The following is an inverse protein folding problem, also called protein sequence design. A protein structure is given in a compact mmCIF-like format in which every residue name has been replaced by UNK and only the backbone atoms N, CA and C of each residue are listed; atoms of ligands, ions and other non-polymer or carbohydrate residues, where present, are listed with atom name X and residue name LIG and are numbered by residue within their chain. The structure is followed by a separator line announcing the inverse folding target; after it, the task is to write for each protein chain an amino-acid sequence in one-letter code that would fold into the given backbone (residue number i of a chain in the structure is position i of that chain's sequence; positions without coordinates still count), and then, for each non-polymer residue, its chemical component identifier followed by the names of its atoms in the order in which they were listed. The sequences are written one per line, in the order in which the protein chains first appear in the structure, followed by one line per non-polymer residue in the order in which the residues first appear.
data_IF_405591463405
#
_entry.id   IF_405591463405
#
_cell.length_a   1.000
_cell.length_b   1.000
_cell.length_c   1.000
_cell.angle_alpha   90.00
_cell.angle_beta   90.00
_cell.angle_gamma   90.00
#
_symmetry.space_group_name_H-M   'P 1'
#
loop_
_entity.id
_entity.type
_entity.pdbx_description
1 polymer ?
#
# COMPACT_ATOMS: atom_id res chain seq x y z
N UNK A 1 -14.11 23.01 -8.26
CA UNK A 1 -13.38 23.56 -9.63
C UNK A 1 -13.33 22.48 -10.60
N UNK A 2 -14.58 22.52 -11.33
CA UNK A 2 -14.84 22.22 -12.43
C UNK A 2 -14.35 22.49 -13.66
N UNK A 3 -13.85 24.21 -13.86
CA UNK A 3 -14.02 24.98 -14.28
C UNK A 3 -12.51 25.34 -15.42
N UNK A 4 -11.69 24.41 -14.44
CA UNK A 4 -10.20 24.64 -15.05
C UNK A 4 -9.87 23.45 -16.13
N UNK A 5 -10.73 23.05 -16.65
CA UNK A 5 -10.05 22.16 -17.81
C UNK A 5 -11.39 22.26 -18.73
N UNK A 6 -10.61 22.22 -19.98
CA UNK A 6 -11.07 22.14 -21.48
C UNK A 6 -12.70 21.47 -21.65
N UNK A 7 -13.82 21.66 -22.75
CA UNK A 7 -14.53 20.49 -22.68
C UNK A 7 -13.97 18.73 -22.93
N UNK A 8 -14.77 18.03 -22.24
CA UNK A 8 -14.32 16.53 -22.67
C UNK A 8 -14.46 15.86 -23.95
N UNK A 9 -13.47 15.31 -24.04
CA UNK A 9 -12.81 14.47 -25.97
C UNK A 9 -14.31 13.47 -25.63
N UNK A 10 -14.71 12.93 -24.74
CA UNK A 10 -15.52 12.13 -24.94
C UNK A 10 -16.47 12.22 -23.55
N UNK A 11 -17.57 11.65 -23.67
CA UNK A 11 -18.45 11.55 -21.89
C UNK A 11 -19.17 10.27 -22.28
N UNK A 12 -19.52 9.54 -21.35
CA UNK A 12 -19.65 8.13 -20.84
C UNK A 12 -20.96 7.89 -19.88
N UNK A 13 -22.03 7.63 -20.10
CA UNK A 13 -22.59 7.41 -18.97
C UNK A 13 -23.26 5.93 -18.68
N UNK A 14 -22.78 5.60 -17.54
CA UNK A 14 -23.15 3.69 -17.26
C UNK A 14 -23.92 3.91 -15.94
N UNK A 15 -24.75 3.17 -15.71
CA UNK A 15 -25.52 2.24 -14.67
C UNK A 15 -25.19 1.42 -14.00
N UNK A 16 -24.86 1.33 -12.64
CA UNK A 16 -24.25 0.58 -12.08
C UNK A 16 -25.71 0.48 -10.90
N UNK A 17 -25.77 -1.20 -10.38
CA UNK A 17 -26.49 -1.17 -9.13
C UNK A 17 -26.25 -0.85 -7.62
N UNK A 18 -25.16 -0.90 -7.62
CA UNK A 18 -24.44 -0.40 -6.57
C UNK A 18 -23.96 1.30 -6.37
N UNK A 19 -23.86 1.99 -7.13
CA UNK A 19 -23.62 3.18 -6.81
C UNK A 19 -24.73 4.01 -8.02
N UNK A 20 -25.21 3.97 -8.51
CA UNK A 20 -26.19 4.41 -9.63
C UNK A 20 -25.99 4.54 -11.15
N UNK A 21 -27.16 6.30 -11.98
CA UNK A 21 -25.97 6.79 -12.77
C UNK A 21 -24.90 7.43 -12.46
N UNK A 22 -24.07 7.00 -13.10
CA UNK A 22 -22.19 8.18 -13.53
C UNK A 22 -21.80 8.08 -14.51
N UNK A 23 -21.52 9.73 -14.44
CA UNK A 23 -20.98 10.01 -15.80
C UNK A 23 -19.96 10.11 -15.48
N UNK A 24 -18.88 9.60 -17.02
CA UNK A 24 -17.91 9.83 -16.80
C UNK A 24 -17.10 10.33 -18.30
N UNK A 25 -16.21 10.93 -17.68
CA UNK A 25 -15.72 12.62 -18.86
C UNK A 25 -13.97 12.10 -19.24
N UNK A 26 -14.12 11.94 -19.94
CA UNK A 26 -12.67 11.76 -20.37
C UNK A 26 -11.91 12.69 -21.16
N UNK A 27 -10.64 13.21 -21.37
CA UNK A 27 -9.50 14.13 -22.06
C UNK A 27 -8.54 13.39 -22.32
N UNK A 28 -8.39 13.64 -23.38
CA UNK A 28 -7.03 12.92 -24.06
C UNK A 28 -6.53 13.17 -24.43
N UNK A 29 -5.54 14.84 -24.31
CA UNK A 29 -4.77 15.48 -24.61
C UNK A 29 -4.20 16.02 -23.64
N UNK A 30 -4.30 15.89 -22.38
CA UNK A 30 -3.40 16.33 -21.49
C UNK A 30 -2.00 16.18 -20.93
N UNK A 31 -1.24 16.57 -20.36
CA UNK A 31 -0.15 16.26 -19.61
C UNK A 31 0.98 17.07 -18.88
N UNK A 32 1.58 16.77 -17.90
CA UNK A 32 1.54 17.24 -16.67
C UNK A 32 2.82 18.71 -17.34
N UNK A 33 2.55 19.76 -16.31
CA UNK A 33 2.74 21.22 -16.61
C UNK A 33 4.47 21.31 -16.53
N UNK A 34 4.54 19.61 -15.82
CA UNK A 34 6.25 20.11 -15.70
C UNK A 34 7.40 19.01 -16.02
N UNK A 35 6.29 17.98 -16.96
CA UNK A 35 7.10 16.91 -17.45
C UNK A 35 7.41 17.07 -18.62
N UNK A 36 7.89 16.55 -19.94
CA UNK A 36 7.50 15.87 -20.88
C UNK A 36 6.39 16.06 -21.74
N UNK A 37 6.14 17.11 -22.89
CA UNK A 37 4.25 16.90 -23.54
C UNK A 37 4.38 15.37 -24.04
N UNK A 38 3.89 14.47 -23.15
CA UNK A 38 3.38 12.95 -23.33
C UNK A 38 1.94 13.06 -22.96
N UNK A 39 0.87 13.07 -23.96
CA UNK A 39 -0.04 13.15 -23.56
C UNK A 39 -0.47 12.31 -23.15
N UNK A 40 -1.67 11.68 -21.80
CA UNK A 40 -2.15 10.45 -21.37
C UNK A 40 -4.12 11.17 -21.58
N UNK A 41 -4.56 9.96 -21.08
CA UNK A 41 -5.96 10.38 -20.95
C UNK A 41 -6.54 10.77 -19.62
N UNK A 42 -6.75 11.51 -19.28
CA UNK A 42 -7.59 11.46 -17.87
C UNK A 42 -9.16 11.41 -17.79
N UNK A 43 -9.76 11.11 -16.72
CA UNK A 43 -10.61 10.36 -16.79
C UNK A 43 -11.39 11.49 -15.36
N UNK A 44 -12.63 11.65 -15.03
CA UNK A 44 -13.67 12.03 -14.18
C UNK A 44 -15.24 11.66 -14.02
N UNK A 45 -15.22 11.40 -13.07
CA UNK A 45 -16.61 10.99 -12.69
C UNK A 45 -17.72 11.76 -11.44
N UNK A 46 -19.20 12.26 -12.23
CA UNK A 46 -19.95 12.79 -11.42
C UNK A 46 -21.05 11.63 -11.15
N UNK A 47 -21.87 11.82 -10.08
CA UNK A 47 -21.79 12.66 -8.96
C UNK A 47 -20.66 12.21 -7.87
N UNK A 48 -19.96 11.09 -7.59
CA UNK A 48 -19.24 10.71 -7.06
C UNK A 48 -17.84 11.62 -7.07
N UNK A 49 -17.26 12.28 -6.39
CA UNK A 49 -15.91 12.65 -6.36
C UNK A 49 -14.95 12.34 -6.28
N UNK A 50 -14.89 10.73 -6.31
CA UNK A 50 -14.10 9.66 -5.34
C UNK A 50 -13.59 9.31 -6.85
N UNK A 51 -13.56 9.61 -8.23
CA UNK A 51 -12.74 8.91 -9.63
C UNK A 51 -11.81 10.19 -9.96
N UNK A 52 -11.15 10.36 -9.06
CA UNK A 52 -10.20 11.61 -9.69
C UNK A 52 -8.59 11.24 -10.41
N UNK A 53 -8.64 10.30 -10.30
CA UNK A 53 -7.33 9.32 -10.80
C UNK A 53 -6.90 8.13 -11.19
N UNK A 54 -7.37 7.67 -12.55
CA UNK A 54 -6.86 6.77 -12.93
C UNK A 54 -6.03 7.26 -13.81
N UNK A 55 -4.16 7.49 -13.44
CA UNK A 55 -3.42 7.51 -14.37
C UNK A 55 -2.61 6.16 -14.99
N UNK A 56 -3.31 6.05 -16.17
CA UNK A 56 -2.21 4.70 -16.44
C UNK A 56 -0.95 4.85 -16.30
N UNK A 57 -0.76 3.67 -14.91
CA UNK A 57 0.60 3.53 -15.35
C UNK A 57 1.21 1.98 -15.81
N UNK A 58 1.21 2.41 -17.45
CA UNK A 58 1.94 1.32 -17.88
C UNK A 58 1.22 0.81 -19.37
N UNK A 59 2.33 1.62 -20.21
CA UNK A 59 1.83 1.46 -21.52
C UNK A 59 0.95 0.38 -22.77
N UNK A 60 -0.11 0.78 -22.39
CA UNK A 60 -1.43 -0.16 -22.58
C UNK A 60 -2.93 1.09 -22.88
N UNK A 61 -2.61 2.13 -23.74
CA UNK A 61 -3.48 3.07 -24.24
C UNK A 61 -4.65 2.20 -24.49
N UNK A 62 -4.58 1.08 -25.22
CA UNK A 62 -5.68 0.40 -26.34
C UNK A 62 -6.30 -0.24 -25.27
N UNK A 63 -5.49 -0.99 -24.10
CA UNK A 63 -6.79 -1.53 -23.30
C UNK A 63 -7.99 -1.22 -22.69
N UNK A 64 -7.95 0.56 -22.08
CA UNK A 64 -8.90 0.81 -21.76
C UNK A 64 -9.93 1.37 -22.30
N UNK A 65 -10.59 0.74 -23.69
CA UNK A 65 -11.90 1.65 -23.90
C UNK A 65 -12.83 0.70 -23.65
N UNK A 66 -12.74 0.13 -22.74
CA UNK A 66 -14.39 -0.64 -22.34
C UNK A 66 -13.95 0.57 -21.17
N UNK A 67 -15.14 1.29 -20.61
CA UNK A 67 -15.46 2.02 -19.42
C UNK A 67 -15.83 1.07 -18.32
N UNK A 68 -15.16 0.11 -18.00
CA UNK A 68 -15.68 -1.21 -17.07
C UNK A 68 -15.50 -0.56 -16.04
N UNK A 69 -16.92 -0.18 -15.33
CA UNK A 69 -16.88 0.81 -13.93
C UNK A 69 -16.41 -0.60 -13.22
N UNK A 70 -16.23 -1.53 -13.24
CA UNK A 70 -15.43 -2.75 -12.50
C UNK A 70 -14.11 -2.63 -12.08
N UNK A 71 -13.31 -2.61 -12.81
CA UNK A 71 -11.84 -1.66 -13.33
C UNK A 71 -11.57 -0.96 -12.88
N UNK A 72 -12.02 0.26 -12.63
CA UNK A 72 -11.96 1.18 -12.13
C UNK A 72 -12.24 1.20 -10.80
N UNK A 73 -13.64 0.71 -9.95
CA UNK A 73 -13.79 0.61 -8.63
C UNK A 73 -12.94 -0.61 -8.02
N UNK A 74 -12.21 -1.61 -8.96
CA UNK A 74 -11.27 -2.87 -8.52
C UNK A 74 -10.38 -1.91 -7.79
N UNK A 75 -9.54 -0.66 -8.94
CA UNK A 75 -8.70 -0.03 -8.54
C UNK A 75 -8.33 0.61 -7.61
N UNK A 76 -9.61 1.36 -6.70
CA UNK A 76 -9.57 2.08 -5.71
C UNK A 76 -9.42 0.81 -4.97
N UNK A 77 -10.30 -0.17 -4.59
CA UNK A 77 -10.34 -1.00 -3.50
C UNK A 77 -9.09 -1.55 -3.27
N UNK A 78 -8.32 -1.72 -4.09
CA UNK A 78 -6.63 -2.19 -3.88
C UNK A 78 -6.20 -1.01 -3.67
N UNK A 79 -5.86 0.21 -3.74
CA UNK A 79 -5.71 1.57 -3.01
C UNK A 79 -5.87 1.74 -1.72
N UNK A 80 -7.01 1.36 -1.40
CA UNK A 80 -7.67 1.39 -0.12
C UNK A 80 -6.99 0.26 0.89
N UNK A 81 -7.30 -0.84 0.52
CA UNK A 81 -6.63 -1.77 1.37
C UNK A 81 -5.35 -1.91 1.32
N UNK A 82 -4.27 -1.22 0.34
CA UNK A 82 -3.02 -1.12 0.17
C UNK A 82 -2.30 -0.30 1.85
N UNK A 83 -3.28 1.17 1.59
CA UNK A 83 -3.49 2.52 2.56
C UNK A 83 -3.89 1.19 4.08
N UNK A 84 -4.41 0.47 4.10
CA UNK A 84 -5.09 -0.30 5.33
C UNK A 84 -3.61 -1.03 5.66
N UNK A 85 -3.42 -2.06 5.19
CA UNK A 85 -1.92 -2.88 5.23
C UNK A 85 -1.09 -2.26 5.56
N UNK A 86 -0.65 -0.89 5.01
CA UNK A 86 0.32 -0.29 5.54
C UNK A 86 -0.01 0.44 6.77
N UNK A 87 -0.86 0.74 7.10
CA UNK A 87 -1.29 1.75 8.22
C UNK A 87 -1.85 1.06 9.48
N UNK A 88 -2.72 0.41 9.29
CA UNK A 88 -3.51 -0.55 10.21
C UNK A 88 -2.93 -2.28 10.58
N UNK A 89 -2.62 -2.89 9.62
CA UNK A 89 -1.89 -4.33 9.74
C UNK A 89 0.14 -4.36 9.91
N UNK A 90 0.31 -3.04 9.52
CA UNK A 90 1.59 -2.51 9.94
C UNK A 90 2.71 -3.23 8.61
N UNK A 91 1.85 -3.25 7.76
CA UNK A 91 2.82 -4.19 6.81
C UNK A 91 4.06 -3.32 6.84
N UNK A 92 4.37 -2.55 6.74
CA UNK A 92 6.24 -1.57 6.57
C UNK A 92 6.66 -1.12 7.67
N UNK A 93 6.01 -1.98 9.08
CA UNK A 93 7.15 -1.53 10.31
C UNK A 93 7.89 -2.48 10.62
N UNK A 94 7.95 -3.53 9.96
CA UNK A 94 9.05 -4.37 10.74
C UNK A 94 9.72 -4.55 9.83
N UNK A 95 11.31 -4.53 10.70
CA UNK A 95 12.19 -4.33 10.14
C UNK A 95 12.99 -5.78 9.48
N UNK A 96 12.81 -6.38 8.57
CA UNK A 96 13.15 -7.51 8.18
C UNK A 96 14.60 -7.65 7.81
N UNK A 97 15.40 -8.62 7.78
CA UNK A 97 16.45 -8.67 7.65
C UNK A 97 16.84 -8.69 5.90
N UNK A 98 15.96 -10.12 5.56
CA UNK A 98 16.26 -10.32 4.43
C UNK A 98 14.91 -10.19 3.50
N UNK A 99 15.14 -10.37 2.11
CA UNK A 99 13.64 -10.17 1.45
C UNK A 99 12.84 -11.09 1.45
N UNK A 100 13.39 -12.48 1.44
CA UNK A 100 12.09 -13.77 1.80
C UNK A 100 11.83 -13.76 3.22
N UNK A 101 11.95 -13.03 4.36
CA UNK A 101 11.08 -12.38 5.23
C UNK A 101 10.69 -11.63 4.95
N UNK A 102 10.53 -10.53 4.18
CA UNK A 102 9.69 -9.20 4.14
C UNK A 102 8.88 -9.92 2.75
N UNK A 103 8.77 -11.05 2.19
CA UNK A 103 8.10 -12.14 1.45
C UNK A 103 6.90 -13.04 2.20
N UNK A 104 7.93 -13.43 3.11
CA UNK A 104 6.82 -14.37 4.00
C UNK A 104 5.89 -13.03 4.84
N UNK A 105 6.28 -11.94 5.17
CA UNK A 105 5.55 -11.31 6.03
C UNK A 105 4.29 -10.61 5.13
N UNK A 106 4.54 -10.22 3.93
CA UNK A 106 3.55 -9.96 3.05
C UNK A 106 2.53 -10.93 2.78
N UNK A 107 2.90 -12.04 2.35
CA UNK A 107 1.96 -13.67 2.27
C UNK A 107 1.16 -13.50 3.51
N UNK A 108 1.33 -12.76 4.83
CA UNK A 108 0.18 -12.85 5.74
C UNK A 108 -0.64 -11.71 5.81
N UNK A 109 -0.36 -10.38 4.82
CA UNK A 109 -1.56 -9.35 4.85
C UNK A 109 -3.01 -9.55 4.61
N UNK A 110 -2.90 -10.86 3.31
CA UNK A 110 -4.39 -11.18 3.20
C UNK A 110 -4.78 -12.16 3.86
N UNK A 111 -4.26 -13.23 4.82
CA UNK A 111 -4.37 -13.77 6.06
C UNK A 111 -4.73 -13.35 6.90
N UNK A 112 -4.60 -11.70 7.30
CA UNK A 112 -5.12 -10.99 8.20
C UNK A 112 -6.45 -10.12 8.04
N UNK A 113 -6.54 -9.80 6.81
CA UNK A 113 -7.48 -9.46 6.09
C UNK A 113 -8.71 -10.36 6.20
N UNK A 114 -8.27 -11.62 5.82
CA UNK A 114 -9.71 -12.76 5.63
C UNK A 114 -10.13 -12.66 7.67
N UNK A 115 -9.35 -12.46 8.32
CA UNK A 115 -9.50 -13.29 10.04
C UNK A 115 -10.41 -12.12 10.07
N UNK A 116 -9.70 -10.49 9.92
CA UNK A 116 -10.52 -9.52 10.36
C UNK A 116 -11.65 -9.43 9.74
N UNK A 117 -12.10 -9.82 8.05
CA UNK A 117 -13.56 -9.79 7.52
C UNK A 117 -14.45 -10.95 8.46
N UNK A 118 -13.86 -11.81 8.64
CA UNK A 118 -14.84 -12.87 9.47
C UNK A 118 -15.44 -12.25 10.73
N UNK A 119 -14.07 -11.81 11.84
CA UNK A 119 -14.44 -11.11 12.98
C UNK A 119 -15.37 -10.17 13.05
N UNK A 120 -15.74 -9.61 12.03
CA UNK A 120 -16.68 -8.01 11.61
C UNK A 120 -18.02 -8.21 12.39
N UNK A 121 -18.56 -9.54 12.74
CA UNK A 121 -19.33 -9.50 13.38
C UNK A 121 -19.89 -10.08 14.92
N UNK A 122 -18.41 -10.67 15.50
CA UNK A 122 -18.30 -10.96 16.44
C UNK A 122 -17.30 -9.91 17.55
N UNK A 123 -16.69 -8.63 16.88
CA UNK A 123 -16.60 -7.53 17.86
C UNK A 123 -16.86 -6.38 17.67
N UNK A 124 -16.81 -5.94 18.85
CA UNK A 124 -17.73 -5.03 19.45
C UNK A 124 -16.93 -3.74 19.54
N UNK A 125 -17.80 -3.04 18.90
CA UNK A 125 -17.00 -1.45 18.80
C UNK A 125 -16.06 -0.93 19.77
N UNK A 126 -15.23 -0.08 19.86
CA UNK A 126 -14.30 0.11 20.86
C UNK A 126 -13.58 1.64 20.26
N UNK A 127 -14.55 2.84 20.08
CA UNK A 127 -14.13 4.14 19.68
C UNK A 127 -13.30 4.96 20.73
N UNK A 128 -12.19 5.57 19.82
CA UNK A 128 -11.99 6.41 20.62
C UNK A 128 -12.72 7.70 20.89
N UNK A 129 -12.24 7.91 22.63
CA UNK A 129 -13.20 9.52 22.61
C UNK A 129 -13.36 10.77 21.36
N UNK A 130 -12.99 10.57 20.51
CA UNK A 130 -13.20 11.59 19.78
C UNK A 130 -14.04 10.59 18.27
N UNK A 131 -13.93 9.76 18.44
CA UNK A 131 -14.79 9.12 17.37
C UNK A 131 -15.94 8.75 17.36
N UNK A 132 -17.11 8.90 17.10
CA UNK A 132 -18.38 8.37 16.79
C UNK A 132 -18.51 6.91 16.38
N UNK A 133 -19.69 6.46 17.46
CA UNK A 133 -19.85 5.00 17.46
C UNK A 133 -20.56 4.54 16.23
N UNK A 134 -20.62 2.90 15.57
CA UNK A 134 -20.66 2.71 14.38
C UNK A 134 -21.36 1.31 14.64
N UNK A 135 -22.46 1.34 13.93
CA UNK A 135 -23.16 -0.18 13.75
C UNK A 135 -22.74 -1.11 12.92
N UNK A 136 -22.41 -0.57 12.01
CA UNK A 136 -21.63 -0.97 10.62
C UNK A 136 -20.03 -0.79 10.05
N UNK A 137 -19.44 -1.83 11.25
CA UNK A 137 -17.58 -1.52 11.38
C UNK A 137 -17.21 -1.64 10.62
N UNK A 138 -16.43 -0.25 10.00
CA UNK A 138 -15.51 -0.43 8.91
C UNK A 138 -14.08 -1.87 9.29
N UNK A 139 -13.21 -2.21 8.44
CA UNK A 139 -12.38 -2.55 8.86
C UNK A 139 -11.13 -2.19 9.32
N UNK A 140 -11.54 -0.62 9.56
CA UNK A 140 -10.74 0.18 10.80
C UNK A 140 -10.53 -0.32 12.11
N UNK A 141 -12.03 0.04 12.21
CA UNK A 141 -12.73 -0.35 13.50
C UNK A 141 -12.97 -1.84 13.59
N UNK A 142 -13.28 -3.02 13.47
CA UNK A 142 -13.09 -4.26 13.38
C UNK A 142 -11.42 -4.59 14.15
N UNK A 143 -10.51 -4.07 13.33
CA UNK A 143 -8.74 -4.31 13.77
C UNK A 143 -8.48 -3.92 15.19
N UNK A 144 -9.40 -2.11 15.60
CA UNK A 144 -9.96 -1.95 16.60
C UNK A 144 -9.80 -2.38 17.90
N UNK A 145 -11.18 -2.92 17.73
CA UNK A 145 -11.63 -3.94 18.53
C UNK A 145 -11.41 -5.36 18.96
N UNK A 146 -10.29 -6.04 17.59
CA UNK A 146 -10.08 -7.36 17.61
C UNK A 146 -8.82 -7.68 19.10
N UNK A 147 -8.47 -6.91 19.27
CA UNK A 147 -8.30 -7.38 20.47
C UNK A 147 -8.47 -7.85 21.78
N UNK A 148 -9.34 -7.16 21.77
CA UNK A 148 -10.59 -7.96 22.87
C UNK A 148 -11.41 -9.11 23.03
N UNK A 149 -11.71 -9.30 21.21
CA UNK A 149 -11.63 -10.46 20.82
C UNK A 149 -10.72 -11.48 20.88
N UNK A 150 -9.59 -11.88 20.76
CA UNK A 150 -8.59 -12.50 20.70
C UNK A 150 -8.21 -13.03 22.22
N UNK A 151 -8.38 -11.92 23.32
CA UNK A 151 -8.60 -11.91 24.73
C UNK A 151 -9.59 -13.18 25.06
N UNK A 152 -10.98 -12.75 24.48
CA UNK A 152 -11.86 -13.92 24.79
C UNK A 152 -11.53 -15.24 24.42
N UNK A 153 -11.63 -15.33 23.07
CA UNK A 153 -10.78 -16.84 22.30
C UNK A 153 -9.87 -17.34 22.89
N UNK A 154 -9.01 -16.87 23.68
CA UNK A 154 -7.66 -17.14 24.21
C UNK A 154 -6.86 -17.60 23.37
N UNK A 155 -5.77 -18.30 23.80
CA UNK A 155 -4.34 -17.85 22.73
C UNK A 155 -4.25 -20.12 22.39
N UNK A 156 -4.69 -20.47 21.11
CA UNK A 156 -4.85 -22.05 21.05
C UNK A 156 -3.00 -22.53 21.74
N UNK A 157 -1.97 -21.72 21.61
CA UNK A 157 -0.77 -22.14 21.82
C UNK A 157 -0.71 -22.38 22.80
N UNK A 158 0.01 -23.93 23.14
CA UNK A 158 0.57 -24.27 24.55
C UNK A 158 1.27 -23.11 25.22
N UNK A 159 1.35 -23.45 26.15
CA UNK A 159 2.27 -23.03 27.39
C UNK A 159 3.86 -22.53 26.71
N UNK A 160 4.26 -21.50 27.00
CA UNK A 160 5.54 -21.00 26.22
C UNK A 160 6.43 -22.16 27.31
N UNK A 161 7.39 -22.71 26.75
CA UNK A 161 8.34 -23.74 27.37
C UNK A 161 9.42 -22.56 28.05
N UNK A 162 9.52 -22.64 29.61
CA UNK A 162 9.74 -22.12 30.50
C UNK A 162 11.41 -21.75 29.81
N UNK A 163 12.01 -21.13 29.67
CA UNK A 163 13.29 -20.42 29.05
C UNK A 163 14.02 -20.48 30.30
N UNK A 164 14.84 -22.06 30.10
CA UNK A 164 16.08 -21.84 31.31
C UNK A 164 17.09 -20.62 31.23
N UNK A 165 18.03 -20.51 32.01
CA UNK A 165 19.21 -19.75 31.32
C UNK A 165 19.73 -20.36 30.79
N UNK A 166 20.42 -19.95 29.34
CA UNK A 166 20.89 -20.14 28.53
C UNK A 166 22.23 -20.28 28.58
N UNK A 167 22.52 -21.74 28.30
CA UNK A 167 24.24 -21.75 28.44
C UNK A 167 25.32 -21.04 28.06
N UNK A 168 24.85 -20.17 27.65
CA UNK A 168 25.64 -18.62 27.37
C UNK A 168 26.42 -19.00 25.44
N UNK A 169 27.01 -18.02 25.20
CA UNK A 169 27.91 -18.01 24.40
C UNK A 169 29.31 -18.91 24.78
N UNK A 170 29.64 -19.91 24.21
CA UNK A 170 30.41 -21.04 24.66
C UNK A 170 31.94 -20.06 24.28
N UNK A 171 33.15 -19.97 25.97
CA UNK A 171 33.99 -18.87 25.71
C UNK A 171 34.94 -19.82 24.91
N UNK A 172 35.73 -18.86 24.14
CA UNK A 172 36.79 -18.66 23.35
C UNK A 172 36.48 -19.36 21.94
N UNK A 173 34.85 -18.93 21.64
CA UNK A 173 34.09 -19.46 19.82
C UNK A 173 34.17 -17.23 19.25
N UNK A 174 34.46 -16.67 18.63
CA UNK A 174 34.51 -15.84 18.07
C UNK A 174 33.19 -15.65 17.49
N UNK A 175 32.14 -14.31 18.03
CA UNK A 175 31.15 -14.01 17.16
C UNK A 175 31.78 -13.39 15.82
N UNK A 176 30.90 -13.85 14.79
CA UNK A 176 31.08 -13.07 13.54
C UNK A 176 30.09 -12.17 13.95
N UNK A 177 30.53 -10.22 13.08
CA UNK A 177 29.22 -9.65 13.31
C UNK A 177 29.00 -10.21 11.86
N UNK A 178 27.44 -9.66 11.36
CA UNK A 178 26.80 -9.62 10.04
C UNK A 178 27.29 -9.34 8.95
N UNK A 179 27.38 -9.81 7.75
CA UNK A 179 28.16 -9.50 6.73
C UNK A 179 27.44 -8.14 6.66
N UNK A 180 28.30 -7.47 5.85
CA UNK A 180 28.26 -6.09 5.67
C UNK A 180 28.35 -5.96 4.10
N UNK A 181 26.97 -5.76 3.35
CA UNK A 181 26.63 -5.21 1.68
C UNK A 181 27.51 -4.24 1.84
N UNK A 182 28.47 -3.96 0.43
CA UNK A 182 28.54 -2.74 -0.29
C UNK A 182 27.04 -2.12 -0.56
N UNK A 183 27.48 -0.82 -0.64
CA UNK A 183 26.45 0.25 -1.14
C UNK A 183 26.47 0.39 -2.18
N UNK A 184 25.25 -0.11 -3.22
CA UNK A 184 25.15 0.53 -4.27
C UNK A 184 24.70 1.61 -4.25
N UNK A 185 25.71 2.68 -4.79
CA UNK A 185 25.07 3.69 -5.98
C UNK A 185 24.74 4.18 -6.87
N UNK A 186 23.81 4.51 -6.90
CA UNK A 186 22.95 5.03 -8.50
C UNK A 186 23.99 6.05 -9.26
N UNK A 187 24.57 6.77 -8.32
CA UNK A 187 25.72 7.39 -9.34
C UNK A 187 27.01 7.08 -9.51
N UNK A 188 27.41 7.16 -10.75
CA UNK A 188 29.05 6.70 -10.69
C UNK A 188 29.31 8.09 -10.68
N UNK A 189 30.52 7.83 -9.28
CA UNK A 189 31.13 9.10 -8.95
C UNK A 189 32.09 9.44 -10.13
N UNK A 190 32.37 11.42 -10.08
CA UNK A 190 33.78 11.29 -10.66
C UNK A 190 34.82 11.02 -10.70
N UNK A 191 35.39 10.23 -11.33
CA UNK A 191 37.04 10.00 -11.17
C UNK A 191 38.19 11.43 -10.81
N UNK A 192 38.16 11.03 -9.67
CA UNK A 192 39.16 11.83 -9.12
C UNK A 192 40.68 12.14 -10.00
N UNK A 193 40.62 13.79 -10.06
CA UNK A 193 41.73 13.92 -11.21
C UNK A 193 42.55 13.85 -10.06
N UNK A 194 43.87 12.91 -11.39
CA UNK A 194 44.81 12.47 -10.52
C UNK A 194 46.17 13.69 -10.68
N UNK A 195 46.13 14.42 -9.48
CA UNK A 195 47.13 15.75 -9.92
C UNK A 195 48.88 15.22 -10.70
N UNK A 196 49.01 16.29 -11.23
CA UNK A 196 50.52 15.71 -12.16
C UNK A 196 51.66 15.63 -11.15
N UNK A 197 51.58 16.76 -9.70
CA UNK A 197 52.80 17.13 -9.57
C UNK A 197 53.63 15.99 -8.57
N UNK A 198 53.22 14.86 -8.61
CA UNK A 198 54.16 13.56 -7.76
C UNK A 198 54.25 12.58 -9.02
N UNK A 199 55.50 13.15 -10.64
CA UNK A 199 56.04 12.29 -10.85
C UNK A 199 57.61 12.78 -11.32
N UNK A 200 57.69 13.18 -10.37
CA UNK A 200 59.17 13.89 -10.07
C UNK A 200 59.76 14.20 -9.15
N UNK A 201 60.10 13.32 -8.25
CA UNK A 201 60.65 13.30 -7.15
C UNK A 201 61.50 12.00 -6.74
#
# INVERSE_FOLDING_TARGET
NADSWGDPSATFSLEDETVGQVQIQQWSDLHFKKDCPTPFPSYSSHPSPLLWFVVSLGGRADAIFSPDLAFVLTSFAIDHWNRFAKQRLHWTLPHLLTPQQALRWSDLMPLLSWQLWLARQLVIDSPLPWQKPQTNLSFGRVAQGFAALLVRIGSPACSPKPRGKSLGWKSGRKRSPYPRFPIIKKRVSRPKKVNKDNLNS
#
